data_IF_683852257315
#
_entry.id   IF_683852257315
#
_cell.length_a   1.000
_cell.length_b   1.000
_cell.length_c   1.000
_cell.angle_alpha   90.00
_cell.angle_beta   90.00
_cell.angle_gamma   90.00
#
_symmetry.space_group_name_H-M   'P 1'
#
loop_
_entity.id
_entity.type
_entity.pdbx_description
1 polymer ?
#
# COMPACT_ATOMS: atom_id res chain seq x y z
N UNK A 1 -13.44 -13.28 -23.91
CA UNK A 1 -11.90 -12.57 -23.39
C UNK A 1 -12.09 -11.85 -22.26
N UNK A 2 -11.92 -12.81 -20.81
CA UNK A 2 -12.37 -11.73 -19.78
C UNK A 2 -10.98 -12.10 -19.09
N UNK A 3 -11.12 -10.19 -18.82
CA UNK A 3 -10.21 -10.08 -17.80
C UNK A 3 -10.22 -10.14 -16.32
N UNK A 4 -10.07 -11.04 -16.19
CA UNK A 4 -9.49 -11.32 -14.37
C UNK A 4 -8.71 -9.92 -13.75
N UNK A 5 -8.82 -9.44 -13.58
CA UNK A 5 -8.03 -8.16 -13.13
C UNK A 5 -8.63 -8.68 -11.26
N UNK A 6 -7.03 -8.84 -10.83
CA UNK A 6 -7.05 -9.13 -9.18
C UNK A 6 -7.21 -7.95 -8.49
N UNK A 7 -8.12 -8.09 -7.09
CA UNK A 7 -8.31 -7.82 -6.56
C UNK A 7 -7.75 -8.42 -5.07
N UNK A 8 -6.32 -8.15 -4.88
CA UNK A 8 -5.97 -9.15 -3.59
C UNK A 8 -5.18 -7.91 -2.45
N UNK A 9 -6.51 -7.33 -1.71
CA UNK A 9 -6.26 -6.99 -0.05
C UNK A 9 -6.17 -7.45 0.31
N UNK A 10 -5.15 -7.62 0.90
CA UNK A 10 -4.35 -8.68 2.29
C UNK A 10 -3.78 -7.31 3.62
N UNK A 11 -4.67 -6.39 4.36
CA UNK A 11 -4.38 -6.01 5.29
C UNK A 11 -5.75 -6.65 6.40
N UNK A 12 -4.73 -7.80 7.15
CA UNK A 12 -5.52 -8.29 8.36
C UNK A 12 -6.25 -9.09 7.70
N UNK A 13 -6.88 -10.38 8.88
CA UNK A 13 -8.12 -10.93 8.26
C UNK A 13 -9.56 -10.10 8.82
N UNK A 14 -9.63 -8.84 7.93
CA UNK A 14 -10.91 -7.87 8.42
C UNK A 14 -12.59 -9.42 7.48
N UNK A 15 -13.93 -9.04 8.45
CA UNK A 15 -14.64 -9.69 7.94
C UNK A 15 -15.54 -9.34 7.28
N UNK A 16 -15.10 -8.54 6.26
CA UNK A 16 -15.74 -7.93 5.55
C UNK A 16 -15.91 -8.37 3.98
N UNK A 17 -16.77 -8.41 3.22
CA UNK A 17 -16.89 -9.54 2.24
C UNK A 17 -15.91 -9.06 1.05
N UNK A 18 -15.78 -7.75 1.12
CA UNK A 18 -14.51 -7.24 -0.30
C UNK A 18 -13.24 -6.97 0.49
N UNK A 19 -12.58 -7.13 1.55
CA UNK A 19 -11.66 -6.62 2.41
C UNK A 19 -11.33 -5.26 1.96
N UNK A 20 -12.74 -4.16 1.88
CA UNK A 20 -12.19 -2.64 1.68
C UNK A 20 -12.54 -2.16 3.22
N UNK A 21 -11.94 -1.32 3.99
CA UNK A 21 -12.20 -1.11 5.13
C UNK A 21 -12.99 0.17 5.43
N UNK A 22 -13.34 0.99 4.05
CA UNK A 22 -14.48 2.05 4.08
C UNK A 22 -15.97 1.61 3.59
N UNK A 23 -16.83 1.39 4.43
CA UNK A 23 -18.19 0.40 3.60
C UNK A 23 -18.69 1.46 3.18
N UNK A 24 -18.96 2.43 3.04
CA UNK A 24 -19.35 3.21 1.41
C UNK A 24 -18.51 2.79 0.18
N UNK A 25 -17.34 2.80 0.66
CA UNK A 25 -16.41 2.60 -0.76
C UNK A 25 -16.84 1.09 -0.93
N UNK A 26 -16.88 0.43 -0.21
CA UNK A 26 -17.39 -0.82 -0.49
C UNK A 26 -18.95 -1.01 -1.11
N UNK A 27 -19.73 -0.49 -0.75
CA UNK A 27 -20.86 -0.02 -1.25
C UNK A 27 -21.16 0.09 -3.00
N UNK A 28 -20.12 1.18 -2.87
CA UNK A 28 -20.00 1.48 -4.27
C UNK A 28 -19.38 1.03 -5.31
N UNK A 29 -18.19 -0.03 -4.72
CA UNK A 29 -17.47 -1.31 -5.63
C UNK A 29 -18.60 -2.48 -5.94
N UNK A 30 -19.90 -2.66 -4.64
CA UNK A 30 -20.72 -3.32 -4.82
C UNK A 30 -21.52 -3.20 -6.15
N UNK A 31 -22.13 -2.37 -5.96
CA UNK A 31 -23.03 -1.47 -7.02
C UNK A 31 -22.47 -1.62 -8.04
N UNK A 32 -21.52 -1.24 -8.92
CA UNK A 32 -20.27 -1.15 -10.04
C UNK A 32 -19.74 -2.56 -10.70
N UNK A 33 -19.49 -3.63 -9.17
CA UNK A 33 -19.39 -4.79 -9.90
C UNK A 33 -20.55 -5.55 -10.51
N UNK A 34 -21.95 -5.40 -9.53
CA UNK A 34 -23.08 -5.84 -10.47
C UNK A 34 -23.44 -5.25 -11.70
N UNK A 35 -22.95 -4.00 -11.72
CA UNK A 35 -23.39 -3.09 -13.37
C UNK A 35 -22.90 -4.11 -14.12
N UNK A 36 -21.73 -4.27 -14.22
CA UNK A 36 -20.31 -4.96 -15.10
C UNK A 36 -20.90 -6.23 -15.61
N UNK A 37 -21.18 -7.07 -14.36
CA UNK A 37 -21.83 -8.24 -14.51
C UNK A 37 -23.20 -8.19 -15.21
N UNK A 38 -24.00 -7.16 -15.29
CA UNK A 38 -25.22 -7.01 -16.54
C UNK A 38 -24.91 -6.78 -17.25
N UNK A 39 -23.94 -6.64 -18.03
CA UNK A 39 -23.39 -6.12 -19.19
C UNK A 39 -22.11 -6.90 -19.67
N UNK A 40 -22.11 -8.17 -19.04
CA UNK A 40 -21.42 -9.28 -19.29
C UNK A 40 -19.72 -8.39 -19.22
N UNK A 41 -19.19 -7.24 -18.44
CA UNK A 41 -18.07 -7.01 -18.84
C UNK A 41 -17.53 -7.24 -17.55
N UNK A 42 -15.86 -6.33 -17.62
CA UNK A 42 -15.27 -6.47 -16.50
C UNK A 42 -14.70 -5.68 -15.81
N UNK A 43 -13.54 -5.29 -14.75
CA UNK A 43 -12.81 -4.24 -14.15
C UNK A 43 -11.95 -4.79 -13.29
N UNK A 44 -10.97 -4.20 -12.99
CA UNK A 44 -10.02 -4.32 -11.99
C UNK A 44 -9.89 -3.63 -10.86
N UNK A 45 -8.69 -2.90 -10.00
CA UNK A 45 -8.49 -1.90 -9.09
C UNK A 45 -7.56 -2.07 -8.52
N UNK A 46 -7.06 -0.78 -7.80
CA UNK A 46 -6.11 -0.67 -7.09
C UNK A 46 -5.81 -1.49 -5.88
N UNK A 47 -4.62 -1.85 -4.98
CA UNK A 47 -5.05 -2.42 -3.70
C UNK A 47 -3.28 -1.84 -3.07
N UNK A 48 -3.38 -1.64 -1.85
CA UNK A 48 -2.62 -1.19 -1.03
C UNK A 48 -2.23 -2.06 0.11
N UNK A 49 -1.00 -1.90 -0.03
CA UNK A 49 -0.32 -2.62 0.92
C UNK A 49 1.06 -1.82 1.94
N UNK A 50 1.12 -2.48 3.55
CA UNK A 50 2.35 -1.52 4.10
C UNK A 50 2.91 -2.09 4.74
N UNK A 51 4.39 -2.94 3.97
CA UNK A 51 5.13 -3.18 4.85
C UNK A 51 6.43 -2.56 5.82
N UNK A 52 6.30 -2.82 6.94
CA UNK A 52 7.08 -2.26 7.97
C UNK A 52 8.36 -2.13 8.06
N UNK A 53 9.60 -1.76 7.82
CA UNK A 53 10.89 -1.90 8.82
C UNK A 53 11.33 -3.06 7.88
N UNK A 54 11.83 -3.71 6.84
CA UNK A 54 12.65 -4.55 6.23
C UNK A 54 13.00 -3.72 4.84
N UNK A 55 14.44 -4.59 4.41
CA UNK A 55 15.30 -3.92 4.07
C UNK A 55 17.15 -4.04 4.10
N UNK A 56 17.67 -3.89 2.68
CA UNK A 56 19.30 -4.04 3.02
C UNK A 56 19.64 -2.71 2.16
N UNK A 57 20.75 -2.24 2.94
CA UNK A 57 20.93 -0.59 2.38
C UNK A 57 21.55 -0.86 1.29
N UNK A 58 22.26 -2.10 0.92
CA UNK A 58 23.75 -2.34 -0.16
C UNK A 58 23.79 -2.89 -1.14
N UNK A 59 22.50 -4.07 -1.19
CA UNK A 59 21.85 -5.30 -1.99
C UNK A 59 20.66 -5.13 -2.29
N UNK A 60 20.46 -5.45 -3.64
CA UNK A 60 18.69 -5.27 -3.56
C UNK A 60 17.57 -5.01 -2.92
N UNK A 61 17.43 -4.05 -3.30
CA UNK A 61 16.67 -2.73 -2.61
C UNK A 61 15.34 -3.00 -2.57
N UNK A 62 14.87 -2.88 -1.33
CA UNK A 62 13.46 -3.64 -0.90
C UNK A 62 12.39 -3.13 -2.14
N UNK A 63 12.18 -2.34 -2.79
CA UNK A 63 11.06 -1.41 -3.69
C UNK A 63 11.45 -2.17 -4.65
N UNK A 64 12.72 -2.50 -5.44
CA UNK A 64 12.90 -3.34 -6.54
C UNK A 64 12.36 -4.96 -6.59
N UNK A 65 12.90 -5.68 -5.29
CA UNK A 65 12.26 -7.13 -4.89
C UNK A 65 10.78 -6.48 -5.02
N UNK A 66 10.14 -5.91 -3.96
CA UNK A 66 8.66 -5.58 -3.83
C UNK A 66 8.38 -5.61 -5.70
N UNK A 67 8.75 -4.79 -6.27
CA UNK A 67 8.73 -4.74 -7.53
C UNK A 67 8.36 -5.80 -8.00
N UNK A 68 9.13 -6.84 -8.26
CA UNK A 68 9.17 -7.86 -8.75
C UNK A 68 8.31 -8.95 -8.58
N UNK A 69 7.83 -9.04 -7.12
CA UNK A 69 7.18 -9.66 -6.84
C UNK A 69 5.95 -9.28 -7.09
N UNK A 70 5.23 -7.94 -7.26
CA UNK A 70 4.35 -7.49 -7.01
C UNK A 70 3.67 -7.66 -8.89
N UNK A 71 4.58 -7.21 -10.00
CA UNK A 71 4.56 -7.45 -10.98
C UNK A 71 4.73 -8.33 -11.49
N UNK A 72 5.13 -10.04 -11.05
CA UNK A 72 5.06 -11.33 -10.84
C UNK A 72 3.20 -11.68 -11.12
N UNK A 73 2.32 -11.07 -10.09
CA UNK A 73 0.83 -11.61 -9.82
C UNK A 73 0.40 -10.98 -11.36
N UNK A 74 -0.13 -12.27 -11.87
CA UNK A 74 -1.35 -12.13 -13.09
C UNK A 74 -1.90 -11.06 -13.47
N UNK A 75 -2.22 -10.08 -14.47
CA UNK A 75 -3.41 -9.28 -14.27
C UNK A 75 -2.67 -7.84 -14.27
N UNK A 76 -1.65 -8.20 -12.91
CA UNK A 76 -1.04 -6.41 -12.26
C UNK A 76 -0.33 -5.83 -13.37
N UNK A 77 -0.43 -4.72 -13.41
CA UNK A 77 0.14 -3.70 -14.55
C UNK A 77 0.66 -2.75 -14.05
N UNK A 78 0.29 -1.88 -13.28
CA UNK A 78 1.38 -1.18 -12.54
C UNK A 78 1.79 -1.56 -10.57
N UNK A 79 2.82 -0.82 -10.23
CA UNK A 79 2.93 -0.85 -8.95
C UNK A 79 4.24 0.64 -8.34
N UNK A 80 3.26 0.64 -7.31
CA UNK A 80 3.74 2.11 -6.53
C UNK A 80 3.98 2.16 -5.49
N UNK A 81 5.23 2.99 -4.59
CA UNK A 81 5.34 3.06 -3.15
C UNK A 81 4.57 4.51 -2.94
N UNK A 82 4.37 4.95 -1.74
CA UNK A 82 4.16 5.69 -1.22
C UNK A 82 2.80 6.54 -1.74
N UNK A 83 3.26 7.79 -2.01
CA UNK A 83 2.65 8.69 -3.03
C UNK A 83 2.33 8.05 -4.43
N UNK A 84 3.42 7.42 -4.96
CA UNK A 84 3.53 6.31 -6.01
C UNK A 84 3.45 7.86 -7.90
N UNK A 85 2.81 7.31 -8.32
CA UNK A 85 2.78 8.36 -9.62
C UNK A 85 2.78 9.50 -9.40
N UNK A 86 1.38 9.67 -8.48
CA UNK A 86 0.65 11.29 -7.78
C UNK A 86 2.12 12.00 -7.71
N UNK A 87 3.23 10.91 -6.95
CA UNK A 87 4.60 12.32 -6.64
C UNK A 87 5.43 12.49 -7.67
N UNK A 88 5.20 12.33 -8.47
CA UNK A 88 6.02 12.87 -9.34
C UNK A 88 5.36 14.04 -10.16
N UNK A 89 4.41 14.55 -10.07
CA UNK A 89 3.52 15.35 -10.45
C UNK A 89 3.76 16.96 -9.06
N UNK A 90 4.72 16.37 -7.71
CA UNK A 90 4.39 17.50 -6.72
C UNK A 90 6.12 17.75 -6.72
N UNK A 91 6.19 19.25 -6.45
CA UNK A 91 7.22 19.57 -6.06
C UNK A 91 7.95 18.94 -4.70
N UNK A 92 9.42 18.45 -4.95
CA UNK A 92 10.08 17.97 -3.74
C UNK A 92 9.90 18.88 -2.98
N UNK A 93 9.68 19.92 -2.44
CA UNK A 93 9.98 21.26 -1.40
C UNK A 93 8.54 20.41 -0.57
N UNK A 94 7.28 20.06 -1.06
CA UNK A 94 5.70 19.60 -0.78
C UNK A 94 6.16 18.21 -0.69
N UNK A 95 6.93 17.11 -1.10
CA UNK A 95 6.42 15.97 -1.61
C UNK A 95 7.99 15.42 0.00
N UNK A 96 9.06 16.13 -0.38
CA UNK A 96 10.25 15.83 1.10
C UNK A 96 9.58 15.48 2.55
N UNK A 97 9.92 15.04 3.27
CA UNK A 97 9.15 14.76 4.44
C UNK A 97 10.69 15.16 5.51
N UNK A 98 9.85 16.30 6.79
CA UNK A 98 10.95 16.29 7.66
C UNK A 98 10.78 15.45 9.00
N UNK A 99 12.07 14.70 9.04
CA UNK A 99 12.30 14.10 10.38
C UNK A 99 12.14 15.14 11.24
N UNK A 100 11.11 14.49 12.17
CA UNK A 100 10.55 15.34 13.70
C UNK A 100 10.96 13.84 15.09
N UNK A 101 11.00 14.08 16.33
CA UNK A 101 10.98 13.57 17.11
C UNK A 101 10.39 12.31 17.49
N UNK A 102 10.67 11.25 17.43
CA UNK A 102 9.65 10.09 18.41
C UNK A 102 8.46 11.12 18.95
N UNK A 103 7.04 10.21 19.45
CA UNK A 103 6.66 10.46 20.79
C UNK A 103 7.39 9.61 21.48
N UNK A 104 7.42 10.38 23.15
CA UNK A 104 8.05 9.44 24.12
C UNK A 104 7.17 8.18 24.59
N UNK A 105 8.39 6.97 24.44
CA UNK A 105 8.33 5.86 24.28
C UNK A 105 7.36 5.52 25.86
N UNK A 106 6.62 4.49 25.56
CA UNK A 106 5.97 3.55 26.35
C UNK A 106 6.88 2.25 26.71
N UNK A 107 7.36 2.30 27.85
CA UNK A 107 8.52 1.36 28.39
C UNK A 107 8.05 -0.46 27.86
N UNK A 108 6.61 -0.89 27.70
CA UNK A 108 6.07 -2.03 27.28
C UNK A 108 5.88 -2.58 25.75
N UNK A 109 6.98 -1.70 24.90
CA UNK A 109 6.51 -1.63 23.39
C UNK A 109 7.95 -2.87 22.97
N UNK A 110 8.86 -3.63 23.46
CA UNK A 110 10.23 -4.27 23.10
C UNK A 110 9.93 -5.58 23.24
N UNK A 111 9.24 -6.03 21.85
CA UNK A 111 9.14 -7.07 21.64
C UNK A 111 9.51 -7.82 19.80
N UNK A 112 10.47 -7.05 19.48
CA UNK A 112 11.23 -7.71 18.36
C UNK A 112 12.47 -7.02 18.44
N UNK A 113 13.31 -6.86 19.39
CA UNK A 113 15.03 -6.90 19.61
C UNK A 113 15.82 -5.85 19.12
N UNK A 114 14.95 -5.28 17.87
CA UNK A 114 15.53 -3.54 17.39
C UNK A 114 15.04 -2.88 18.06
N UNK A 115 15.62 -1.59 18.51
CA UNK A 115 15.02 -0.50 18.60
C UNK A 115 14.85 0.56 18.24
N UNK A 116 13.28 0.99 18.39
CA UNK A 116 12.53 1.94 17.69
C UNK A 116 13.26 3.20 17.75
N UNK A 117 13.09 3.97 16.32
CA UNK A 117 14.10 5.57 15.91
C UNK A 117 13.99 6.23 16.79
N UNK A 118 14.60 7.22 17.23
CA UNK A 118 14.53 8.61 17.94
C UNK A 118 13.16 9.66 17.04
N UNK A 119 13.37 9.53 15.54
CA UNK A 119 13.32 9.98 14.55
C UNK A 119 11.44 9.34 13.92
N UNK A 120 10.46 10.14 13.67
CA UNK A 120 10.15 9.99 12.64
C UNK A 120 9.58 10.74 11.44
N UNK A 121 9.16 10.17 10.26
CA UNK A 121 8.79 11.10 9.38
C UNK A 121 7.14 12.17 9.67
N UNK A 122 6.90 13.34 9.67
CA UNK A 122 5.97 13.98 9.97
C UNK A 122 4.36 13.57 9.34
N UNK A 123 5.05 12.88 7.81
CA UNK A 123 4.11 12.23 6.54
C UNK A 123 4.29 11.05 6.26
N UNK A 124 3.80 10.10 5.49
CA UNK A 124 4.33 8.60 5.12
C UNK A 124 4.27 8.76 3.04
N UNK A 125 4.42 9.90 2.65
CA UNK A 125 5.01 10.21 0.88
C UNK A 125 5.62 9.30 0.37
N UNK A 126 7.01 8.73 1.01
CA UNK A 126 7.88 7.81 0.67
C UNK A 126 7.01 6.22 0.57
N UNK A 127 6.20 6.23 1.47
CA UNK A 127 6.10 4.85 1.72
C UNK A 127 6.35 4.13 2.57
N UNK A 128 7.52 4.49 3.49
CA UNK A 128 7.95 4.04 4.73
C UNK A 128 9.54 3.19 4.14
N UNK A 129 10.03 3.65 3.20
CA UNK A 129 11.50 2.84 2.49
C UNK A 129 12.31 4.60 2.26
#
# INVERSE_FOLDING_TARGET
MYAVEIVAFVTSPSRHSRRVPDAEASKRMEARVAELRDQNDSTGGTVTYAPSGLGEPAFNKLEALIGHAMLSIPAVKGFEIGSGFLGAEINGSRHNEPFIPAPALDAAAHKTGIPRSRLHTKTNNPGGI
#
